data_IF_658264355523
#
_entry.id   IF_658264355523
#
_cell.length_a   1.000
_cell.length_b   1.000
_cell.length_c   1.000
_cell.angle_alpha   90.00
_cell.angle_beta   90.00
_cell.angle_gamma   90.00
#
_symmetry.space_group_name_H-M   'P 1'
#
loop_
_entity.id
_entity.type
_entity.pdbx_description
1 polymer ?
#
# COMPACT_ATOMS: atom_id res chain seq x y z
N UNK A 1 2.94 3.84 50.95
CA UNK A 1 2.67 4.37 49.20
C UNK A 1 1.47 4.89 49.50
N UNK A 2 1.06 6.02 49.06
CA UNK A 2 0.22 7.36 48.28
C UNK A 2 -0.46 6.28 47.43
N UNK A 3 -1.57 5.92 47.34
CA UNK A 3 -2.80 5.17 46.09
C UNK A 3 -2.74 6.13 45.02
N UNK A 4 -1.91 5.78 43.78
CA UNK A 4 -1.75 6.64 43.09
C UNK A 4 -2.79 5.71 42.03
N UNK A 5 -3.90 6.81 41.35
CA UNK A 5 -4.44 6.61 40.43
C UNK A 5 -4.19 7.45 39.28
N UNK A 6 -3.98 6.33 38.35
CA UNK A 6 -4.21 7.18 36.80
C UNK A 6 -4.73 7.39 35.84
N UNK A 7 -5.67 8.22 35.62
CA UNK A 7 -6.54 8.03 34.21
C UNK A 7 -5.97 8.49 32.97
N UNK A 8 -6.31 7.68 32.12
CA UNK A 8 -5.87 7.64 30.45
C UNK A 8 -7.11 7.78 29.44
N UNK A 9 -7.13 8.75 28.89
CA UNK A 9 -8.26 9.29 27.90
C UNK A 9 -7.59 8.26 26.75
N UNK A 10 -8.57 7.58 26.27
CA UNK A 10 -8.44 6.89 25.12
C UNK A 10 -8.89 7.54 23.73
N UNK A 11 -7.90 7.40 22.87
CA UNK A 11 -9.03 7.63 21.12
C UNK A 11 -9.45 6.15 20.64
N UNK A 12 -9.27 6.22 19.28
CA UNK A 12 -9.40 5.32 18.21
C UNK A 12 -8.60 4.12 18.50
N UNK A 13 -8.97 2.85 18.50
CA UNK A 13 -8.60 1.39 19.13
C UNK A 13 -7.62 1.59 19.87
N UNK A 14 -8.14 1.99 21.41
CA UNK A 14 -7.62 2.23 22.70
C UNK A 14 -6.12 2.40 22.63
N UNK A 15 -5.96 3.53 21.83
CA UNK A 15 -4.43 4.41 22.31
C UNK A 15 -4.78 5.39 22.97
N UNK A 16 -3.58 5.86 24.08
CA UNK A 16 -3.53 6.40 25.05
C UNK A 16 -3.42 8.20 24.20
N UNK A 17 -4.02 8.66 24.54
CA UNK A 17 -4.14 9.98 24.13
C UNK A 17 -3.46 11.43 25.32
N UNK A 18 -4.31 10.90 27.03
CA UNK A 18 -3.39 11.60 27.54
C UNK A 18 -3.61 10.83 28.63
N UNK A 19 -2.52 11.24 29.62
CA UNK A 19 -2.59 10.49 30.81
C UNK A 19 -2.46 11.67 32.19
N UNK A 20 -3.75 11.23 33.44
CA UNK A 20 -3.87 12.16 34.27
C UNK A 20 -3.18 11.20 35.24
N UNK A 21 -2.45 11.56 36.41
CA UNK A 21 -2.23 11.16 37.49
C UNK A 21 -2.43 11.45 38.72
N UNK A 22 -3.36 10.94 38.92
CA UNK A 22 -3.95 12.00 40.81
C UNK A 22 -3.62 10.97 42.31
N UNK A 23 -3.04 11.67 42.68
CA UNK A 23 -2.65 11.58 44.09
C UNK A 23 -3.79 11.57 45.06
N UNK A 24 -3.82 10.26 45.06
CA UNK A 24 -5.10 9.50 45.62
C UNK A 24 -4.85 9.62 47.46
N UNK A 25 -4.89 11.19 48.02
CA UNK A 25 -4.54 11.42 49.70
C UNK A 25 -5.84 10.69 50.38
N UNK A 26 -5.63 9.68 50.97
CA UNK A 26 -6.77 9.53 52.17
C UNK A 26 -8.12 8.90 51.67
N UNK A 27 -8.80 8.64 52.22
CA UNK A 27 -9.51 7.59 52.61
C UNK A 27 -10.59 7.92 51.15
N UNK A 28 -11.11 8.54 50.85
CA UNK A 28 -11.87 9.74 49.89
C UNK A 28 -11.19 9.76 48.81
N UNK A 29 -9.94 9.50 48.71
CA UNK A 29 -9.50 9.81 46.68
C UNK A 29 -10.24 9.54 45.75
N UNK A 30 -10.49 10.81 45.13
CA UNK A 30 -11.26 10.92 44.13
C UNK A 30 -10.66 11.80 42.94
N UNK A 31 -11.07 11.57 41.71
CA UNK A 31 -11.24 12.65 41.03
C UNK A 31 -11.90 13.08 40.29
N UNK A 32 -11.98 14.37 39.94
CA UNK A 32 -13.37 14.85 39.12
C UNK A 32 -12.91 14.82 37.37
N UNK A 33 -14.12 14.70 36.48
CA UNK A 33 -14.13 14.54 35.36
C UNK A 33 -14.92 15.15 34.90
N UNK A 34 -14.73 16.47 34.06
CA UNK A 34 -15.34 17.34 33.08
C UNK A 34 -15.02 17.65 31.86
N UNK A 35 -15.91 18.74 31.46
CA UNK A 35 -15.03 19.77 30.18
C UNK A 35 -14.82 21.14 31.11
N UNK A 36 -15.16 21.79 32.36
CA UNK A 36 -14.95 22.60 33.00
C UNK A 36 -13.22 22.51 33.26
N UNK A 37 -12.22 23.59 33.15
CA UNK A 37 -11.03 23.64 34.08
C UNK A 37 -11.10 23.45 35.58
N UNK A 38 -12.15 23.29 36.29
CA UNK A 38 -11.61 23.27 37.69
C UNK A 38 -11.34 21.34 37.94
N UNK A 39 -12.31 20.86 37.02
CA UNK A 39 -11.83 19.65 37.22
C UNK A 39 -10.55 18.66 36.75
N UNK A 40 -10.22 17.82 37.65
CA UNK A 40 -8.91 16.80 37.55
C UNK A 40 -8.17 16.43 36.21
N UNK A 41 -9.51 16.22 35.33
CA UNK A 41 -9.59 15.33 34.02
C UNK A 41 -10.46 16.11 33.36
N UNK A 42 -9.59 17.06 32.45
CA UNK A 42 -10.65 18.37 31.56
C UNK A 42 -10.89 17.51 30.00
N UNK A 43 -12.28 17.37 29.86
CA UNK A 43 -12.49 16.53 28.15
C UNK A 43 -12.74 17.80 27.32
N UNK A 44 -12.31 17.65 26.68
CA UNK A 44 -12.89 18.40 25.18
C UNK A 44 -13.63 17.63 24.22
N UNK A 45 -15.06 17.53 25.18
CA UNK A 45 -16.12 16.63 23.97
C UNK A 45 -17.21 17.81 24.29
N UNK A 46 -18.11 18.19 23.83
CA UNK A 46 -19.20 18.69 23.86
C UNK A 46 -20.29 17.87 24.47
N UNK A 47 -20.31 16.52 24.61
CA UNK A 47 -20.91 15.47 25.15
C UNK A 47 -21.36 15.51 26.85
N UNK A 48 -20.08 16.15 27.36
CA UNK A 48 -19.13 15.55 28.76
C UNK A 48 -19.99 17.10 29.29
N UNK A 49 -20.38 17.23 29.84
CA UNK A 49 -20.59 18.30 31.12
C UNK A 49 -19.75 19.09 31.82
N UNK A 50 -19.77 20.62 32.47
CA UNK A 50 -18.92 21.25 32.98
C UNK A 50 -18.47 20.40 33.95
N UNK A 51 -19.18 19.24 35.41
CA UNK A 51 -18.88 18.58 36.24
C UNK A 51 -19.35 17.45 35.87
N UNK A 52 -18.92 16.12 35.30
CA UNK A 52 -19.90 15.41 34.53
C UNK A 52 -19.91 13.74 35.41
N UNK A 53 -18.91 13.44 36.33
CA UNK A 53 -18.52 12.33 36.82
C UNK A 53 -17.54 12.38 37.67
N UNK A 54 -17.40 11.96 38.78
CA UNK A 54 -16.34 11.77 40.01
C UNK A 54 -16.04 9.98 39.59
N UNK A 55 -14.43 9.89 39.90
CA UNK A 55 -14.07 8.40 39.83
C UNK A 55 -13.10 8.35 41.08
N UNK A 56 -13.46 7.66 41.57
CA UNK A 56 -13.20 7.16 43.01
C UNK A 56 -12.14 5.65 43.60
N UNK A 57 -11.83 5.54 44.68
CA UNK A 57 -11.68 4.33 45.00
C UNK A 57 -12.34 3.68 46.39
N UNK A 58 -12.74 2.72 46.25
CA UNK A 58 -13.77 2.06 47.88
C UNK A 58 -12.73 2.12 49.31
N UNK A 59 -12.96 1.53 50.27
CA UNK A 59 -12.11 1.41 51.04
C UNK A 59 -11.25 0.10 50.89
N UNK A 60 -11.63 -0.82 50.20
CA UNK A 60 -11.15 -2.02 49.55
C UNK A 60 -9.79 -1.79 48.51
N UNK A 61 -10.07 -0.54 47.95
CA UNK A 61 -9.31 -0.49 46.53
C UNK A 61 -9.64 -0.11 45.72
N UNK A 62 -10.73 -1.30 45.25
CA UNK A 62 -12.08 -0.70 43.69
C UNK A 62 -11.89 0.44 43.33
N UNK A 63 -11.48 0.37 42.24
CA UNK A 63 -12.88 1.78 41.38
C UNK A 63 -13.96 1.64 41.08
N UNK A 64 -14.33 2.63 41.21
CA UNK A 64 -15.99 3.58 41.59
C UNK A 64 -15.81 4.59 40.51
N UNK A 65 -17.07 4.83 40.17
CA UNK A 65 -17.36 6.42 39.33
C UNK A 65 -18.83 6.37 39.91
N UNK A 66 -18.91 7.59 40.19
CA UNK A 66 -20.15 8.46 39.94
C UNK A 66 -20.55 9.24 39.24
N UNK A 67 -22.03 9.16 38.94
CA UNK A 67 -22.13 10.37 37.64
C UNK A 67 -22.81 11.57 38.45
N UNK A 68 -22.59 12.74 38.49
CA UNK A 68 -22.74 13.86 39.21
C UNK A 68 -23.96 14.45 38.50
N UNK A 69 -24.81 13.83 37.63
CA UNK A 69 -26.04 14.04 37.43
C UNK A 69 -25.98 14.99 36.54
N UNK A 70 -25.18 14.30 35.14
CA UNK A 70 -25.05 14.79 33.96
C UNK A 70 -26.17 14.20 32.58
N UNK A 71 -26.54 15.00 31.93
CA UNK A 71 -27.41 15.12 30.94
C UNK A 71 -27.32 13.48 30.13
N UNK A 72 -26.06 13.56 29.88
CA UNK A 72 -25.73 12.32 28.66
C UNK A 72 -25.54 10.64 30.14
N UNK A 73 -25.30 10.68 31.57
CA UNK A 73 -24.96 9.88 32.17
C UNK A 73 -23.45 9.33 31.60
N UNK A 74 -23.13 7.91 32.45
CA UNK A 74 -21.91 7.49 32.38
C UNK A 74 -22.19 5.71 31.62
N UNK A 75 -21.04 5.44 31.19
CA UNK A 75 -21.58 4.14 30.04
C UNK A 75 -20.38 3.42 30.83
N UNK A 76 -20.59 1.84 31.56
CA UNK A 76 -20.06 1.07 31.99
C UNK A 76 -20.49 -0.21 31.49
N UNK A 77 -19.69 -1.23 30.60
CA UNK A 77 -20.10 -2.30 30.31
C UNK A 77 -21.06 -2.40 29.16
N UNK A 78 -21.34 -1.41 28.36
CA UNK A 78 -21.71 -1.25 27.43
C UNK A 78 -23.40 -0.47 28.02
N UNK A 79 -23.70 -0.49 29.41
CA UNK A 79 -24.93 0.34 30.31
C UNK A 79 -24.57 1.67 30.41
N UNK A 80 -25.72 2.36 30.01
CA UNK A 80 -25.92 3.86 30.47
C UNK A 80 -26.33 4.06 31.70
N UNK A 81 -25.68 4.91 32.93
CA UNK A 81 -26.10 4.97 34.45
C UNK A 81 -26.40 6.22 34.39
N UNK A 82 -27.15 7.12 34.90
CA UNK A 82 -27.95 8.04 35.53
C UNK A 82 -28.17 8.44 36.72
N UNK A 83 -26.94 9.59 37.31
CA UNK A 83 -27.35 9.61 38.71
C UNK A 83 -27.05 8.63 39.55
N UNK A 84 -25.64 7.81 39.42
CA UNK A 84 -25.04 6.91 40.01
C UNK A 84 -24.14 7.37 41.25
N UNK A 85 -24.30 6.31 41.80
CA UNK A 85 -23.16 7.04 42.92
C UNK A 85 -22.69 5.67 43.23
N UNK A 86 -21.02 5.34 43.11
CA UNK A 86 -20.19 4.73 43.50
C UNK A 86 -20.14 3.29 42.32
N UNK A 87 -20.61 3.45 41.41
CA UNK A 87 -21.00 2.25 40.71
C UNK A 87 -19.43 1.47 40.25
N UNK A 88 -19.29 0.33 40.28
CA UNK A 88 -18.19 -0.53 40.58
C UNK A 88 -17.86 -0.55 39.26
N UNK A 89 -15.64 -0.64 38.47
CA UNK A 89 -15.38 -0.24 37.38
C UNK A 89 -14.82 -1.57 37.37
N UNK A 90 -15.34 -2.97 37.38
CA UNK A 90 -14.33 -3.97 37.39
C UNK A 90 -13.27 -4.26 36.23
N UNK A 91 -14.08 -3.44 34.82
CA UNK A 91 -13.21 -3.38 33.69
C UNK A 91 -11.95 -2.50 33.65
N UNK A 92 -11.93 -1.40 34.82
CA UNK A 92 -11.35 -0.29 34.41
C UNK A 92 -11.29 0.82 33.31
N UNK A 93 -12.49 0.71 32.64
CA UNK A 93 -13.41 1.47 31.60
C UNK A 93 -14.47 1.98 31.35
N UNK A 94 -14.35 3.37 31.71
CA UNK A 94 -16.00 4.12 31.67
C UNK A 94 -15.93 5.15 30.02
N UNK A 95 -17.03 5.02 29.64
CA UNK A 95 -17.42 6.22 28.84
C UNK A 95 -18.16 7.36 29.19
N UNK A 96 -17.82 8.62 29.38
CA UNK A 96 -18.10 9.48 29.44
C UNK A 96 -18.15 10.53 28.82
N UNK A 97 -19.65 11.02 28.01
CA UNK A 97 -19.87 11.48 26.91
C UNK A 97 -19.61 10.46 25.62
N UNK A 98 -19.21 11.10 25.14
CA UNK A 98 -18.36 10.34 23.58
C UNK A 98 -17.14 9.55 24.06
N UNK A 99 -16.30 10.17 24.88
CA UNK A 99 -14.65 10.11 25.54
C UNK A 99 -14.71 8.67 26.21
N UNK A 100 -14.07 7.64 25.87
CA UNK A 100 -13.49 6.24 26.99
C UNK A 100 -12.24 6.81 27.77
N UNK A 101 -12.48 6.41 28.88
CA UNK A 101 -11.25 6.76 29.96
C UNK A 101 -11.16 5.06 30.30
N UNK A 102 -9.82 5.05 30.96
CA UNK A 102 -9.24 3.68 31.57
C UNK A 102 -8.39 4.22 32.64
N UNK A 103 -9.22 3.86 33.96
CA UNK A 103 -8.50 4.12 35.61
C UNK A 103 -7.77 2.83 35.27
N UNK A 104 -6.37 2.79 36.28
CA UNK A 104 -5.64 2.19 36.65
C UNK A 104 -4.80 2.42 37.54
N UNK A 105 -4.67 1.29 38.36
CA UNK A 105 -4.40 1.71 39.65
C UNK A 105 -2.85 0.94 40.12
N UNK A 106 -2.30 1.44 41.35
CA UNK A 106 -1.24 0.96 41.77
C UNK A 106 -0.98 -0.49 41.87
N UNK A 107 -2.33 -1.23 41.87
CA UNK A 107 -2.12 -2.83 42.31
C UNK A 107 -2.68 -3.26 40.93
N UNK A 108 -2.82 -2.88 40.04
CA UNK A 108 -2.60 -3.66 38.48
C UNK A 108 -1.64 -4.25 38.44
N UNK A 109 -1.58 -5.44 37.88
CA UNK A 109 -0.51 -6.08 37.49
C UNK A 109 0.14 -6.30 36.34
N UNK A 110 1.21 -5.59 36.15
CA UNK A 110 2.04 -4.97 34.89
C UNK A 110 2.50 -6.03 34.35
N UNK A 111 2.85 -6.66 32.92
CA UNK A 111 3.00 -7.80 32.31
C UNK A 111 4.76 -7.23 32.49
N UNK A 112 5.59 -8.27 32.48
CA UNK A 112 6.88 -8.60 32.65
C UNK A 112 7.02 -7.68 30.99
N UNK A 113 8.67 -6.80 31.09
CA UNK A 113 8.92 -6.19 29.83
C UNK A 113 9.17 -7.55 29.04
N UNK A 114 9.03 -6.92 27.58
CA UNK A 114 9.81 -7.74 26.93
C UNK A 114 10.81 -7.68 26.51
N UNK A 115 12.37 -8.17 26.25
CA UNK A 115 13.09 -8.42 25.81
C UNK A 115 13.73 -8.02 24.56
N UNK A 116 13.85 -6.38 24.54
CA UNK A 116 14.27 -6.31 23.74
C UNK A 116 15.74 -6.78 22.54
N UNK A 117 15.29 -7.61 21.62
CA UNK A 117 16.45 -8.07 21.02
C UNK A 117 17.07 -7.50 20.51
N UNK A 118 17.34 -6.36 20.36
CA UNK A 118 17.87 -4.91 19.99
C UNK A 118 18.94 -5.66 18.79
N UNK A 119 17.90 -5.36 17.94
CA UNK A 119 18.50 -4.51 16.00
C UNK A 119 17.30 -4.44 15.08
N UNK A 120 17.82 -3.63 14.18
CA UNK A 120 16.11 -2.92 13.08
C UNK A 120 15.77 -4.43 13.14
N UNK A 121 14.17 -4.43 12.85
CA UNK A 121 13.39 -5.17 12.36
C UNK A 121 14.01 -5.85 10.36
N UNK A 122 13.80 -6.86 9.98
CA UNK A 122 14.06 -7.27 8.98
C UNK A 122 13.41 -5.96 8.06
N UNK A 123 12.18 -5.57 8.50
CA UNK A 123 11.32 -5.06 8.16
C UNK A 123 12.33 -3.09 8.20
N UNK A 124 13.06 -2.61 8.81
CA UNK A 124 13.12 -1.43 8.90
C UNK A 124 14.71 -1.80 7.94
N UNK A 125 15.72 -2.89 8.29
CA UNK A 125 16.09 -3.14 7.24
C UNK A 125 16.67 -3.04 5.56
N UNK A 126 15.14 -3.49 5.03
CA UNK A 126 14.47 -3.24 4.18
C UNK A 126 14.08 -2.00 3.80
N UNK A 127 14.08 -1.15 4.77
CA UNK A 127 13.70 0.02 4.15
C UNK A 127 14.89 1.34 4.79
N UNK A 128 16.28 0.71 4.74
CA UNK A 128 17.12 1.64 4.86
C UNK A 128 17.67 2.42 3.90
N UNK A 129 18.19 3.46 3.61
CA UNK A 129 18.78 4.15 2.84
C UNK A 129 20.01 3.33 2.11
N UNK A 130 20.66 2.65 2.53
CA UNK A 130 21.48 1.40 1.85
C UNK A 130 20.69 0.98 0.75
N UNK A 131 19.31 0.22 1.25
CA UNK A 131 18.63 -0.99 0.34
C UNK A 131 17.94 0.06 -0.91
N UNK A 132 17.56 1.64 -0.19
CA UNK A 132 16.70 2.39 -1.56
C UNK A 132 18.23 2.78 -2.29
N UNK A 133 19.02 2.93 -1.85
CA UNK A 133 20.30 3.69 -2.96
C UNK A 133 20.70 2.20 -3.74
N UNK A 134 20.93 1.57 -3.07
CA UNK A 134 21.23 0.13 -4.08
C UNK A 134 19.75 -0.22 -4.71
N UNK A 135 18.50 0.07 -4.56
CA UNK A 135 17.74 -0.28 -5.91
C UNK A 135 17.05 0.59 -6.51
N UNK A 136 17.45 2.22 -5.96
CA UNK A 136 17.20 3.08 -7.26
C UNK A 136 18.66 2.99 -8.27
N UNK A 137 20.30 2.51 -7.56
CA UNK A 137 21.25 2.20 -8.58
C UNK A 137 20.94 1.09 -9.90
N UNK A 138 20.01 -0.26 -9.41
CA UNK A 138 19.57 -1.04 -10.19
C UNK A 138 18.03 -0.56 -11.17
N UNK A 139 17.33 0.12 -11.07
CA UNK A 139 16.42 0.93 -11.49
C UNK A 139 16.96 1.90 -12.22
N UNK A 140 17.62 2.57 -12.13
CA UNK A 140 18.45 3.48 -13.28
C UNK A 140 19.13 2.41 -14.41
N UNK A 141 19.74 1.15 -14.05
CA UNK A 141 20.94 0.96 -14.64
C UNK A 141 19.66 0.18 -15.36
N UNK A 142 18.49 -0.49 -15.10
CA UNK A 142 17.50 -1.34 -15.77
C UNK A 142 16.89 -0.24 -17.16
N UNK A 143 16.43 0.52 -16.61
CA UNK A 143 15.64 1.93 -17.47
C UNK A 143 16.67 2.03 -18.47
N UNK A 144 18.00 2.55 -18.18
CA UNK A 144 19.54 2.97 -19.12
C UNK A 144 19.42 1.62 -19.66
N UNK A 145 19.19 0.43 -19.40
CA UNK A 145 19.95 -0.57 -20.36
C UNK A 145 18.37 -0.56 -21.74
N UNK A 146 17.60 -0.59 -20.95
CA UNK A 146 15.91 -0.57 -21.92
C UNK A 146 16.09 0.37 -23.02
N UNK A 147 16.33 1.54 -22.44
CA UNK A 147 16.59 3.04 -23.58
C UNK A 147 17.64 2.46 -24.43
N UNK A 148 18.86 2.16 -23.54
CA UNK A 148 19.89 1.87 -25.07
C UNK A 148 19.77 0.86 -26.24
N UNK A 149 18.48 -0.64 -26.22
CA UNK A 149 18.29 -1.85 -26.52
C UNK A 149 17.31 -1.13 -27.49
N UNK A 150 16.34 -0.08 -27.41
CA UNK A 150 15.16 -0.12 -27.96
C UNK A 150 15.54 1.78 -29.06
N UNK A 151 16.65 2.17 -28.43
CA UNK A 151 17.17 3.45 -29.06
C UNK A 151 17.96 2.84 -30.67
N UNK A 152 17.55 2.70 -31.97
CA UNK A 152 17.99 2.90 -32.87
C UNK A 152 19.78 3.96 -33.59
N UNK A 153 19.35 4.82 -33.28
CA UNK A 153 20.25 5.79 -33.60
C UNK A 153 21.44 6.27 -32.11
N UNK A 154 22.41 6.30 -32.54
CA UNK A 154 23.26 6.52 -31.53
C UNK A 154 23.16 8.11 -31.13
N UNK A 155 23.05 8.70 -31.61
CA UNK A 155 23.18 10.19 -31.85
C UNK A 155 21.67 10.62 -30.98
N UNK A 156 20.98 9.71 -30.66
CA UNK A 156 19.20 10.32 -29.90
C UNK A 156 19.81 9.53 -28.55
N UNK A 157 20.81 8.54 -28.31
CA UNK A 157 20.63 8.07 -27.27
C UNK A 157 21.06 9.20 -26.13
N UNK A 158 21.72 9.76 -26.33
CA UNK A 158 22.00 10.99 -24.77
C UNK A 158 20.61 11.65 -24.57
N UNK A 159 19.81 11.79 -25.71
CA UNK A 159 19.44 12.52 -25.51
C UNK A 159 17.94 11.79 -25.04
N UNK A 160 17.18 10.60 -25.67
CA UNK A 160 16.34 9.69 -24.82
C UNK A 160 16.93 9.19 -23.50
N UNK A 161 18.28 8.87 -22.81
CA UNK A 161 18.14 8.67 -21.35
C UNK A 161 18.23 9.43 -21.09
N UNK A 162 18.42 11.06 -20.88
CA UNK A 162 18.11 12.25 -19.91
C UNK A 162 16.39 12.17 -19.61
N UNK A 163 15.92 12.54 -20.97
CA UNK A 163 14.57 12.70 -21.00
C UNK A 163 13.78 11.31 -20.47
N UNK A 164 14.42 10.14 -20.92
CA UNK A 164 13.66 9.51 -19.65
C UNK A 164 13.97 9.21 -18.04
N UNK A 165 15.45 9.70 -17.90
CA UNK A 165 15.45 10.03 -16.46
C UNK A 165 14.53 11.06 -15.88
N UNK A 166 14.71 12.48 -16.56
CA UNK A 166 13.72 13.54 -16.16
C UNK A 166 12.56 12.66 -16.02
N UNK A 167 11.39 12.66 -16.89
CA UNK A 167 10.48 12.37 -16.54
C UNK A 167 10.25 10.49 -15.30
N UNK A 168 11.15 10.09 -15.86
CA UNK A 168 11.04 8.72 -14.36
C UNK A 168 11.12 9.39 -12.79
N UNK A 169 11.96 10.38 -12.69
CA UNK A 169 12.27 10.86 -12.21
C UNK A 169 11.31 12.09 -10.71
N UNK A 170 10.75 12.68 -12.19
CA UNK A 170 9.33 13.40 -12.13
C UNK A 170 8.46 12.70 -11.54
N UNK A 171 8.07 11.45 -12.30
CA UNK A 171 7.12 10.78 -11.83
C UNK A 171 6.72 10.10 -10.44
N UNK A 172 7.92 9.61 -10.58
CA UNK A 172 8.28 8.74 -9.31
C UNK A 172 8.12 9.95 -7.88
N UNK A 173 8.80 10.86 -7.89
CA UNK A 173 9.21 11.93 -6.69
C UNK A 173 7.86 12.29 -6.95
N UNK A 174 6.53 13.08 -7.52
CA UNK A 174 5.25 13.15 -7.08
C UNK A 174 4.82 11.86 -6.46
N UNK A 175 4.89 10.98 -7.16
CA UNK A 175 4.15 9.71 -6.53
C UNK A 175 4.52 9.44 -4.77
N UNK A 176 6.06 9.53 -4.44
CA UNK A 176 6.36 9.50 -3.35
C UNK A 176 5.88 10.15 -2.32
N UNK A 177 5.95 11.63 -3.18
CA UNK A 177 5.61 13.04 -2.40
C UNK A 177 4.34 12.96 -2.15
N UNK A 178 3.18 12.24 -2.81
CA UNK A 178 1.84 12.44 -2.41
C UNK A 178 1.72 11.71 -1.30
N UNK A 179 2.49 10.03 -1.27
CA UNK A 179 2.23 9.06 -0.43
C UNK A 179 3.00 9.48 1.32
N UNK A 180 4.02 10.56 0.99
CA UNK A 180 4.79 11.14 2.04
C UNK A 180 3.62 11.80 3.01
N UNK A 181 2.80 12.53 1.45
CA UNK A 181 2.10 13.89 2.57
C UNK A 181 0.78 13.02 3.11
N UNK A 182 0.37 11.93 2.65
CA UNK A 182 -0.85 11.14 3.31
C UNK A 182 -0.28 10.51 4.93
N UNK A 183 1.36 10.18 4.67
CA UNK A 183 1.62 9.61 5.76
C UNK A 183 1.42 10.34 7.00
N UNK A 184 2.18 11.56 6.83
CA UNK A 184 2.05 12.92 7.09
C UNK A 184 0.58 13.55 8.19
N UNK A 185 0.22 13.38 6.93
CA UNK A 185 -1.70 13.44 7.65
C UNK A 185 -2.11 12.90 8.23
N UNK A 186 -1.86 11.20 8.16
CA UNK A 186 -2.17 10.48 8.88
C UNK A 186 -1.74 10.06 10.57
N UNK A 187 -0.23 10.33 10.53
CA UNK A 187 0.56 9.95 11.65
C UNK A 187 1.53 11.03 12.28
N UNK A 188 1.30 12.29 11.58
CA UNK A 188 2.06 13.76 11.82
C UNK A 188 3.75 13.46 11.03
N UNK A 189 4.33 12.53 10.76
CA UNK A 189 5.50 11.91 10.38
C UNK A 189 5.44 11.49 9.08
N UNK A 190 6.39 11.98 7.61
CA UNK A 190 6.51 12.04 6.57
C UNK A 190 7.28 10.73 6.24
N UNK A 191 6.81 9.36 6.15
CA UNK A 191 7.56 8.26 5.88
C UNK A 191 8.20 8.10 4.43
N UNK A 192 8.83 9.16 3.77
CA UNK A 192 8.97 8.91 3.05
C UNK A 192 10.36 8.08 1.66
N UNK A 193 11.41 7.82 2.66
CA UNK A 193 12.34 7.21 2.71
C UNK A 193 11.70 5.27 2.19
N UNK A 194 10.63 5.12 2.61
CA UNK A 194 9.70 3.95 2.85
C UNK A 194 9.03 4.00 1.73
N UNK A 195 8.39 5.09 1.48
CA UNK A 195 7.84 5.18 0.20
C UNK A 195 8.61 5.44 -1.06
N UNK A 196 9.81 5.80 -1.06
CA UNK A 196 10.78 5.62 -2.10
C UNK A 196 11.70 4.47 -2.24
N UNK A 197 11.66 3.60 -1.20
CA UNK A 197 12.22 2.35 -1.19
C UNK A 197 11.28 1.45 -1.59
N UNK A 198 9.82 1.31 -1.51
CA UNK A 198 8.63 0.31 -1.95
C UNK A 198 8.71 0.26 -3.39
N UNK A 199 8.94 1.63 -4.44
CA UNK A 199 8.68 2.69 -5.19
C UNK A 199 10.22 1.84 -6.28
N UNK A 200 11.52 1.63 -5.83
CA UNK A 200 12.37 1.61 -6.28
C UNK A 200 12.75 0.05 -6.23
N UNK A 201 12.32 -0.80 -5.13
CA UNK A 201 12.50 -2.01 -4.56
C UNK A 201 11.63 -2.96 -5.70
N UNK A 202 10.59 -2.22 -5.93
CA UNK A 202 9.48 -2.70 -7.26
C UNK A 202 10.16 -2.71 -8.24
N UNK A 203 10.35 -1.72 -8.80
CA UNK A 203 10.76 -1.35 -9.81
C UNK A 203 12.28 -2.00 -10.37
N UNK A 204 12.93 -2.36 -9.30
CA UNK A 204 14.34 -2.87 -9.46
C UNK A 204 14.12 -4.37 -9.93
N UNK A 205 13.01 -4.83 -9.37
CA UNK A 205 12.75 -6.32 -8.86
C UNK A 205 11.92 -6.85 -10.86
N UNK A 206 10.97 -6.04 -11.05
CA UNK A 206 10.19 -5.65 -12.07
C UNK A 206 11.47 -5.68 -13.46
N UNK A 207 12.17 -4.67 -13.48
CA UNK A 207 13.16 -4.81 -14.36
C UNK A 207 14.17 -6.11 -14.71
N UNK A 208 14.75 -6.84 -13.75
CA UNK A 208 14.92 -8.10 -13.78
C UNK A 208 14.57 -9.23 -14.01
N UNK A 209 12.90 -9.31 -13.66
CA UNK A 209 12.08 -10.33 -13.90
C UNK A 209 11.76 -10.37 -15.50
N UNK A 210 11.60 -8.94 -15.88
CA UNK A 210 11.51 -8.80 -17.72
C UNK A 210 12.29 -9.22 -18.12
N UNK A 211 13.66 -8.49 -18.13
CA UNK A 211 15.04 -9.09 -18.59
C UNK A 211 15.17 -10.47 -18.77
N UNK A 212 15.09 -11.45 -17.04
CA UNK A 212 15.33 -12.59 -17.43
C UNK A 212 14.29 -13.49 -18.03
N UNK A 213 12.90 -12.59 -18.08
CA UNK A 213 11.93 -13.57 -18.68
C UNK A 213 12.07 -13.27 -20.68
N UNK A 214 12.50 -12.14 -21.00
CA UNK A 214 13.20 -12.13 -22.61
C UNK A 214 14.09 -12.66 -22.57
N UNK A 215 15.22 -12.67 -22.25
CA UNK A 215 16.32 -14.06 -22.05
C UNK A 215 15.33 -15.66 -22.24
N UNK A 216 14.80 -16.02 -21.04
CA UNK A 216 14.22 -17.12 -21.09
C UNK A 216 13.45 -17.41 -22.29
N UNK A 217 12.29 -16.43 -22.74
CA UNK A 217 11.23 -16.65 -23.73
C UNK A 217 12.26 -17.34 -25.21
N UNK A 218 13.39 -15.81 -25.56
CA UNK A 218 14.08 -15.62 -26.61
C UNK A 218 15.14 -17.52 -26.52
N UNK A 219 15.27 -17.40 -25.74
CA UNK A 219 16.71 -18.77 -25.53
C UNK A 219 15.73 -20.21 -25.70
N UNK A 220 15.17 -20.06 -25.09
CA UNK A 220 13.92 -21.74 -25.08
C UNK A 220 12.67 -21.60 -25.91
N UNK A 221 12.59 -20.53 -26.86
CA UNK A 221 11.78 -20.65 -28.01
C UNK A 221 10.43 -20.68 -27.56
N UNK A 222 9.91 -20.25 -26.51
CA UNK A 222 8.80 -20.38 -25.57
C UNK A 222 7.85 -20.15 -26.07
N UNK A 223 7.51 -18.82 -27.18
CA UNK A 223 6.60 -18.13 -28.15
C UNK A 223 5.55 -17.61 -26.92
N UNK A 224 5.92 -17.30 -25.32
CA UNK A 224 5.05 -16.83 -24.98
C UNK A 224 4.82 -15.12 -25.26
N UNK A 225 3.15 -14.88 -25.26
CA UNK A 225 3.36 -13.74 -25.62
C UNK A 225 4.01 -12.31 -24.30
N UNK A 226 4.72 -12.26 -24.93
CA UNK A 226 5.39 -10.73 -24.16
C UNK A 226 4.18 -9.91 -23.51
N UNK A 227 3.35 -9.26 -23.79
CA UNK A 227 2.36 -8.28 -23.59
C UNK A 227 1.48 -9.10 -22.57
N UNK A 228 0.96 -10.20 -22.62
CA UNK A 228 0.14 -10.56 -21.63
C UNK A 228 1.17 -10.73 -20.53
N UNK A 229 2.28 -11.46 -20.28
CA UNK A 229 2.95 -11.69 -19.55
C UNK A 229 3.24 -10.73 -18.21
N UNK A 230 3.81 -9.48 -19.31
CA UNK A 230 3.93 -8.17 -19.08
C UNK A 230 2.96 -7.28 -18.17
N UNK A 231 1.59 -7.75 -18.88
CA UNK A 231 0.52 -7.15 -17.92
C UNK A 231 0.43 -7.62 -16.53
N UNK A 232 0.26 -8.67 -16.55
CA UNK A 232 0.36 -10.00 -15.30
C UNK A 232 1.32 -9.37 -14.41
N UNK A 233 2.67 -8.84 -14.62
CA UNK A 233 4.04 -8.97 -13.80
C UNK A 233 3.70 -6.97 -13.76
N UNK A 234 3.39 -6.51 -14.26
CA UNK A 234 3.06 -4.83 -13.97
C UNK A 234 1.68 -5.21 -12.67
N UNK A 235 1.11 -5.48 -13.16
CA UNK A 235 -0.14 -5.89 -11.94
C UNK A 235 0.49 -6.36 -10.73
N UNK A 236 0.95 -7.53 -10.47
CA UNK A 236 1.60 -7.79 -9.55
C UNK A 236 2.01 -6.94 -9.11
N UNK A 237 3.35 -6.13 -9.74
CA UNK A 237 4.09 -5.04 -8.92
C UNK A 237 3.32 -3.65 -8.19
N UNK A 238 2.53 -3.64 -9.77
CA UNK A 238 1.19 -2.21 -8.86
C UNK A 238 0.83 -3.15 -7.78
N UNK A 239 -0.07 -3.98 -7.72
CA UNK A 239 0.04 -4.33 -6.10
C UNK A 239 0.54 -4.46 -5.20
N UNK A 240 2.01 -4.68 -5.11
CA UNK A 240 2.65 -4.84 -4.15
C UNK A 240 2.71 -3.21 -4.01
N UNK A 241 2.88 -2.63 -4.78
CA UNK A 241 3.32 -1.19 -4.59
C UNK A 241 2.36 -0.49 -4.26
N UNK A 242 0.61 -0.43 -4.36
CA UNK A 242 -0.20 -0.02 -3.89
C UNK A 242 -0.38 -0.59 -2.22
N UNK A 243 -0.64 -1.58 -2.03
CA UNK A 243 -0.76 -2.52 -0.74
C UNK A 243 0.50 -2.19 0.64
N UNK A 244 1.74 -2.13 -0.20
CA UNK A 244 3.07 -1.45 0.70
C UNK A 244 2.62 0.15 1.09
N UNK A 245 2.39 1.49 0.40
CA UNK A 245 1.80 2.34 0.29
C UNK A 245 0.82 2.47 0.97
N UNK A 246 -0.74 1.89 1.01
CA UNK A 246 -1.28 1.52 1.96
C UNK A 246 -1.05 1.12 2.99
N UNK A 247 -0.80 0.04 3.90
CA UNK A 247 0.09 -0.04 4.59
C UNK A 247 0.95 0.56 5.99
N UNK A 248 1.67 1.48 5.13
CA UNK A 248 2.96 2.46 5.01
C UNK A 248 1.85 3.63 5.81
N UNK A 249 0.87 4.32 4.84
CA UNK A 249 0.27 5.86 4.74
C UNK A 249 -1.03 5.71 5.45
N UNK A 250 -1.62 4.46 5.74
CA UNK A 250 -2.67 4.93 6.42
C UNK A 250 -2.99 3.57 7.95
N UNK A 251 -3.98 3.99 9.03
CA UNK A 251 -4.11 3.17 10.10
C UNK A 251 -5.07 2.39 10.06
N UNK A 252 -5.73 1.71 8.37
CA UNK A 252 -6.02 0.49 8.04
C UNK A 252 -5.70 -1.10 8.57
N UNK A 253 -6.58 -1.58 8.91
CA UNK A 253 -6.09 -3.47 9.13
C UNK A 253 -5.15 -3.67 7.78
N UNK A 254 -3.94 -4.67 8.02
CA UNK A 254 -3.27 -4.86 6.87
C UNK A 254 -3.79 -5.25 6.02
N UNK A 255 -4.53 -6.22 6.56
CA UNK A 255 -5.71 -7.27 5.37
C UNK A 255 -6.52 -6.32 4.48
N UNK A 256 -6.89 -5.45 5.04
CA UNK A 256 -7.85 -4.39 4.03
C UNK A 256 -7.23 -3.88 2.78
N UNK A 257 -5.55 -3.22 3.47
CA UNK A 257 -5.13 -2.61 2.95
C UNK A 257 -4.45 -3.14 1.81
N UNK A 258 -3.85 -4.31 1.94
CA UNK A 258 -3.70 -5.26 0.58
C UNK A 258 -4.97 -5.91 -0.01
N UNK A 259 -5.90 -6.34 0.58
CA UNK A 259 -7.40 -6.20 -0.36
C UNK A 259 -7.62 -5.59 -1.85
N UNK A 260 -7.36 -4.05 -1.07
CA UNK A 260 -7.69 -2.88 -1.49
C UNK A 260 -6.66 -2.79 -2.87
N UNK A 261 -5.34 -3.22 -2.52
CA UNK A 261 -4.04 -3.08 -3.04
C UNK A 261 -4.26 -4.30 -4.44
N UNK A 262 -4.75 -4.97 -4.21
CA UNK A 262 -4.70 -6.32 -5.20
C UNK A 262 -6.07 -6.05 -6.07
N UNK A 263 -7.20 -5.71 -5.56
CA UNK A 263 -8.08 -5.56 -6.72
C UNK A 263 -8.73 -4.59 -7.41
N UNK A 264 -7.76 -3.26 -7.03
CA UNK A 264 -7.40 -2.36 -7.91
C UNK A 264 -6.89 -2.47 -9.52
N UNK A 265 -5.50 -2.68 -9.08
CA UNK A 265 -4.31 -3.12 -9.83
C UNK A 265 -5.19 -4.58 -11.17
N UNK A 266 -5.81 -5.46 -10.31
CA UNK A 266 -6.29 -6.36 -10.85
C UNK A 266 -7.38 -6.23 -12.05
N UNK A 267 -8.65 -5.24 -11.49
CA UNK A 267 -9.70 -4.84 -12.27
C UNK A 267 -9.01 -4.24 -13.28
N UNK A 268 -8.09 -3.21 -12.95
CA UNK A 268 -7.02 -2.50 -14.22
C UNK A 268 -6.96 -3.32 -15.49
N UNK A 269 -5.70 -4.20 -15.00
CA UNK A 269 -4.88 -5.17 -15.59
C UNK A 269 -6.36 -6.01 -16.77
N UNK A 270 -7.39 -6.82 -15.97
CA UNK A 270 -8.61 -7.40 -16.72
C UNK A 270 -9.26 -6.57 -17.41
N UNK A 271 -9.62 -5.40 -17.63
CA UNK A 271 -10.25 -4.53 -18.27
C UNK A 271 -9.01 -4.31 -19.29
N UNK A 272 -7.93 -3.64 -18.93
CA UNK A 272 -6.94 -3.90 -20.57
C UNK A 272 -6.83 -4.77 -21.50
N UNK A 273 -6.85 -5.79 -20.31
CA UNK A 273 -6.77 -7.09 -21.24
C UNK A 273 -7.59 -7.53 -22.05
N UNK A 274 -9.27 -7.19 -21.14
CA UNK A 274 -10.60 -7.13 -22.33
C UNK A 274 -10.59 -6.32 -23.55
N UNK A 275 -9.79 -4.96 -23.00
CA UNK A 275 -10.06 -4.33 -24.12
C UNK A 275 -9.42 -4.40 -25.31
N UNK A 276 -8.12 -4.96 -24.86
CA UNK A 276 -7.05 -5.40 -26.23
C UNK A 276 -7.14 -6.63 -27.21
N UNK A 277 -8.30 -7.53 -26.36
CA UNK A 277 -8.52 -8.53 -26.96
C UNK A 277 -10.08 -8.42 -27.92
N UNK A 278 -10.69 -7.40 -27.70
CA UNK A 278 -12.00 -6.71 -28.33
C UNK A 278 -11.34 -5.59 -29.57
N UNK A 279 -10.07 -5.49 -29.11
CA UNK A 279 -8.98 -4.09 -30.29
C UNK A 279 -8.42 -5.15 -31.56
N UNK A 280 -8.22 -6.20 -31.43
CA UNK A 280 -7.36 -7.43 -32.38
C UNK A 280 -8.28 -8.04 -33.04
N UNK A 281 -9.99 -8.26 -32.28
CA UNK A 281 -10.90 -8.55 -33.80
C UNK A 281 -10.87 -7.78 -34.56
N UNK A 282 -10.82 -6.51 -34.40
CA UNK A 282 -10.54 -5.34 -35.38
C UNK A 282 -9.98 -5.17 -36.08
N UNK A 283 -8.57 -5.06 -35.58
CA UNK A 283 -7.39 -4.69 -36.36
C UNK A 283 -6.47 -5.65 -36.05
N UNK A 284 -5.99 -6.80 -37.01
CA UNK A 284 -5.46 -7.70 -36.45
C UNK A 284 -3.60 -7.33 -37.00
N UNK A 285 -3.18 -6.68 -36.24
CA UNK A 285 -1.43 -6.38 -36.17
C UNK A 285 -0.66 -7.46 -35.74
N UNK A 286 -0.24 -8.10 -37.09
CA UNK A 286 0.81 -8.79 -37.10
C UNK A 286 2.19 -8.20 -36.58
N UNK A 287 2.16 -7.69 -35.58
CA UNK A 287 3.74 -6.83 -35.27
C UNK A 287 4.07 -8.07 -34.43
N UNK A 288 5.53 -8.59 -34.44
CA UNK A 288 6.53 -9.77 -33.70
C UNK A 288 6.21 -8.80 -32.33
N UNK A 289 5.38 -10.06 -31.68
CA UNK A 289 5.80 -9.98 -30.45
C UNK A 289 6.93 -10.01 -29.72
N UNK A 290 8.25 -10.17 -30.57
CA UNK A 290 10.05 -9.71 -30.14
C UNK A 290 10.37 -8.64 -30.70
N UNK A 291 10.51 -7.62 -29.10
CA UNK A 291 11.04 -6.56 -29.53
C UNK A 291 12.59 -6.79 -29.61
N UNK A 292 12.78 -7.90 -29.18
CA UNK A 292 14.66 -7.85 -28.87
C UNK A 292 14.94 -9.37 -29.92
N UNK A 293 16.24 -8.54 -30.51
CA UNK A 293 17.02 -9.91 -31.22
C UNK A 293 18.02 -10.21 -30.24
N UNK A 294 17.70 -11.69 -29.92
CA UNK A 294 19.08 -11.73 -28.94
C UNK A 294 20.18 -12.51 -29.91
N UNK A 295 22.19 -12.35 -29.31
CA UNK A 295 22.58 -12.71 -30.17
C UNK A 295 22.58 -14.76 -30.10
N UNK A 296 23.27 -15.18 -31.18
CA UNK A 296 23.10 -16.41 -31.43
C UNK A 296 24.28 -17.54 -30.13
N UNK A 297 25.51 -16.77 -29.38
CA UNK A 297 25.68 -17.43 -28.19
C UNK A 297 24.58 -18.11 -27.25
N UNK A 298 23.97 -16.97 -26.67
CA UNK A 298 21.99 -17.27 -25.89
C UNK A 298 20.76 -18.07 -26.41
N UNK A 299 21.18 -18.72 -27.68
CA UNK A 299 19.94 -19.22 -27.96
C UNK A 299 20.48 -20.81 -27.60
N UNK A 300 19.89 -21.35 -26.99
CA UNK A 300 19.64 -23.00 -26.99
C UNK A 300 19.25 -23.50 -27.88
N UNK A 301 18.19 -23.36 -28.59
CA UNK A 301 17.34 -24.26 -29.78
C UNK A 301 18.78 -23.86 -31.23
N UNK A 302 18.86 -24.42 -31.56
CA UNK A 302 19.64 -24.87 -33.00
C UNK A 302 18.63 -24.07 -33.88
N UNK A 303 19.36 -22.95 -34.61
CA UNK A 303 18.68 -22.26 -35.71
C UNK A 303 18.08 -23.02 -36.54
N UNK A 304 17.06 -23.06 -37.53
CA UNK A 304 17.10 -23.85 -38.60
C UNK A 304 17.83 -23.80 -39.67
N UNK A 305 18.50 -24.89 -40.19
CA UNK A 305 18.57 -24.97 -41.49
C UNK A 305 18.14 -23.71 -42.58
N UNK A 306 18.82 -23.26 -43.73
CA UNK A 306 18.12 -22.89 -44.26
C UNK A 306 16.85 -23.05 -45.20
N UNK A 307 17.42 -24.14 -45.53
CA UNK A 307 16.48 -25.08 -46.33
C UNK A 307 15.34 -24.99 -45.57
N UNK A 308 15.39 -25.37 -44.59
CA UNK A 308 13.80 -25.36 -43.54
C UNK A 308 13.37 -24.21 -43.38
N UNK A 309 13.96 -22.95 -43.12
CA UNK A 309 13.51 -21.53 -43.30
C UNK A 309 13.06 -21.51 -45.41
N UNK A 310 13.71 -21.54 -45.63
CA UNK A 310 12.83 -20.85 -47.28
C UNK A 310 11.58 -22.12 -47.50
N UNK A 311 11.92 -23.31 -47.13
CA UNK A 311 10.35 -24.38 -46.83
C UNK A 311 9.42 -23.75 -46.29
N UNK A 312 9.37 -23.04 -44.77
CA UNK A 312 8.78 -22.27 -43.92
C UNK A 312 8.37 -21.36 -44.83
N UNK A 313 8.88 -20.54 -45.66
CA UNK A 313 8.42 -19.30 -46.34
C UNK A 313 6.84 -19.50 -47.34
N UNK A 314 7.10 -20.75 -47.90
CA UNK A 314 6.11 -21.08 -48.82
C UNK A 314 4.68 -21.51 -47.95
N UNK A 315 4.98 -21.80 -47.12
CA UNK A 315 3.74 -22.01 -45.79
C UNK A 315 2.68 -20.46 -45.34
N UNK A 316 4.32 -19.92 -44.97
CA UNK A 316 3.70 -18.49 -44.65
C UNK A 316 3.18 -17.28 -45.66
N UNK A 317 3.75 -17.50 -47.14
CA UNK A 317 2.68 -17.06 -48.15
C UNK A 317 1.24 -17.40 -48.15
N UNK A 318 1.08 -18.94 -47.85
CA UNK A 318 0.01 -19.45 -48.28
C UNK A 318 -1.25 -18.85 -47.41
N UNK A 319 -0.61 -18.88 -46.07
CA UNK A 319 -1.04 -18.34 -45.07
C UNK A 319 -1.69 -17.20 -45.31
N UNK A 320 -0.83 -16.27 -45.59
CA UNK A 320 -1.17 -14.87 -45.66
C UNK A 320 -2.06 -14.54 -46.65
N UNK A 321 -1.90 -15.12 -47.72
CA UNK A 321 -3.09 -15.30 -48.82
C UNK A 321 -4.22 -15.80 -48.68
N UNK A 322 -4.65 -16.76 -47.67
CA UNK A 322 -4.98 -17.19 -47.30
C UNK A 322 -6.29 -16.13 -46.31
N UNK A 323 -5.45 -15.74 -45.38
CA UNK A 323 -6.21 -14.44 -43.95
C UNK A 323 -6.07 -12.96 -45.48
N UNK A 324 -5.47 -12.66 -46.25
CA UNK A 324 -6.12 -11.49 -46.95
C UNK A 324 -7.46 -12.16 -47.82
N UNK A 325 -7.40 -13.36 -48.41
CA UNK A 325 -9.00 -13.56 -49.18
C UNK A 325 -9.95 -13.18 -48.13
N UNK A 326 -9.78 -13.88 -46.38
CA UNK A 326 -10.73 -13.80 -45.76
C UNK A 326 -11.32 -12.02 -45.23
N UNK A 327 -10.17 -11.73 -44.74
CA UNK A 327 -10.59 -10.24 -44.90
C UNK A 327 -11.57 -9.43 -46.30
N UNK A 328 -11.05 -9.99 -47.58
CA UNK A 328 -11.79 -8.94 -48.29
C UNK A 328 -13.13 -9.61 -48.75
N UNK A 329 -13.38 -10.96 -48.10
CA UNK A 329 -14.60 -11.39 -48.00
C UNK A 329 -15.07 -10.59 -46.96
N UNK A 330 -14.91 -10.28 -45.84
CA UNK A 330 -15.62 -9.96 -44.65
C UNK A 330 -16.35 -7.92 -44.67
N UNK A 331 -14.73 -7.70 -45.21
CA UNK A 331 -14.76 -5.80 -45.53
C UNK A 331 -14.83 -5.53 -46.83
N UNK A 332 -15.61 -5.95 -47.93
CA UNK A 332 -15.57 -5.81 -49.31
C UNK A 332 -15.42 -4.28 -49.26
N UNK A 333 -14.23 -3.74 -49.52
CA UNK A 333 -13.84 -2.13 -50.05
C UNK A 333 -15.01 -1.40 -50.89
N UNK A 334 -15.26 -0.98 -51.41
CA UNK A 334 -15.91 -0.49 -52.40
C UNK A 334 -14.80 -0.12 -53.30
N UNK A 335 -15.32 -0.87 -54.57
CA UNK A 335 -14.72 -0.71 -55.65
C UNK A 335 -14.59 0.62 -55.89
N UNK A 336 -13.53 1.12 -56.29
CA UNK A 336 -13.18 2.66 -57.17
C UNK A 336 -14.10 2.58 -58.72
N UNK A 337 -15.17 2.85 -58.25
CA UNK A 337 -15.83 3.54 -59.30
C UNK A 337 -15.48 5.12 -59.60
N UNK A 338 -14.58 5.64 -60.01
CA UNK A 338 -13.95 6.84 -60.48
C UNK A 338 -13.24 6.81 -61.26
N UNK A 339 -13.52 6.58 -62.76
CA UNK A 339 -12.60 6.81 -64.16
C UNK A 339 -13.50 6.94 -64.94
N UNK A 340 -14.30 7.83 -65.00
CA UNK A 340 -14.94 8.42 -66.26
C UNK A 340 -14.54 10.32 -66.01
#
# INVERSE_FOLDING_TARGET
MEPVMVVEVLGGHDRVRARHRVAASGPEAHCTVGRSAVCDVVLDDPFVAAVHARIGLDPEGHVTVSDLGSVNGIEIGGRRLHGVEGAPLADGVVRVGRTRLRVRTAREVVAPERVDRGGPSWRTRAAGPRVLAAAFGVSVAGAAFEVWTNTAQPRELSTALVTMLLVTLAAAGVWIALWALASRVAFGESRWVRHATIVFVVYAVLSVVELAFEIANGALGLHLSSRVVGAVVVGVAASVVLSGHLVTASAMRARVAVAIGVTIPAVVIVTLLWMEARSQDRSPSYIADHDRVLPPALLVRRGLPLDGFTAGLADLRARADARRAFVEREDPSPAEDDAE
#
